data_IF_492351719886
#
_entry.id   IF_492351719886
#
_cell.length_a   1.000
_cell.length_b   1.000
_cell.length_c   1.000
_cell.angle_alpha   90.00
_cell.angle_beta   90.00
_cell.angle_gamma   90.00
#
_symmetry.space_group_name_H-M   'P 1'
#
loop_
_entity.id
_entity.type
_entity.pdbx_description
1 polymer ?
#
# COMPACT_ATOMS: atom_id res chain seq x y z
N UNK A 1 -12.92 -0.38 7.40
CA UNK A 1 -12.04 -0.45 6.43
C UNK A 1 -11.68 0.33 5.83
N UNK A 2 -10.90 1.45 5.79
CA UNK A 2 -10.83 2.45 4.99
C UNK A 2 -9.85 2.88 3.54
N UNK A 3 -11.00 2.84 2.63
CA UNK A 3 -10.76 2.61 1.43
C UNK A 3 -10.01 3.95 0.66
N UNK A 4 -8.51 4.09 0.63
CA UNK A 4 -8.00 5.23 0.61
C UNK A 4 -7.50 5.34 -1.56
N UNK A 5 -7.32 6.15 -1.38
CA UNK A 5 -7.62 6.97 -3.07
C UNK A 5 -6.52 6.78 -3.88
N UNK A 6 -5.45 6.25 -3.15
CA UNK A 6 -4.29 6.09 -4.19
C UNK A 6 -2.81 5.45 -2.83
N UNK A 7 -2.41 4.72 -3.41
CA UNK A 7 -0.98 4.05 -2.53
C UNK A 7 0.17 4.20 -3.88
N UNK A 8 -0.09 4.38 -4.85
CA UNK A 8 0.86 4.34 -5.80
C UNK A 8 2.01 6.15 -5.91
N UNK A 9 1.57 6.54 -5.10
CA UNK A 9 2.45 8.30 -4.89
C UNK A 9 3.49 7.86 -3.35
N UNK A 10 4.75 7.93 -3.84
CA UNK A 10 5.70 7.32 -2.83
C UNK A 10 5.45 8.58 -2.04
N UNK A 11 5.25 9.47 -1.76
CA UNK A 11 5.09 11.04 -1.38
C UNK A 11 4.03 10.68 0.11
N UNK A 12 2.58 10.43 -0.27
CA UNK A 12 1.72 10.12 0.61
C UNK A 12 2.08 8.21 1.40
N UNK A 13 3.01 7.65 0.69
CA UNK A 13 3.56 6.95 1.82
C UNK A 13 4.63 7.42 2.67
N UNK A 14 5.31 8.14 2.23
CA UNK A 14 6.25 8.64 2.95
C UNK A 14 5.36 9.74 4.49
N UNK A 15 4.50 10.37 3.99
CA UNK A 15 3.86 11.43 4.97
C UNK A 15 3.12 10.47 5.78
N UNK A 16 2.45 9.09 5.75
CA UNK A 16 2.35 8.54 6.26
C UNK A 16 2.79 7.69 7.11
N UNK A 17 4.31 7.18 6.97
CA UNK A 17 5.83 6.67 8.11
C UNK A 17 6.02 7.89 8.64
N UNK A 18 6.33 9.15 8.38
CA UNK A 18 6.15 10.26 8.49
C UNK A 18 5.39 10.82 10.17
N UNK A 19 3.97 10.83 9.93
CA UNK A 19 3.03 10.93 10.89
C UNK A 19 3.20 9.67 11.52
N UNK A 20 3.56 8.55 11.63
CA UNK A 20 3.74 7.39 12.31
C UNK A 20 4.55 7.72 13.36
N UNK A 21 6.11 8.11 13.04
CA UNK A 21 7.36 9.01 13.23
C UNK A 21 7.06 9.74 14.85
N UNK A 22 6.19 10.49 14.05
CA UNK A 22 5.97 11.94 15.14
C UNK A 22 4.95 11.29 15.94
N UNK A 23 3.97 10.85 15.98
CA UNK A 23 2.75 10.12 16.61
C UNK A 23 3.52 9.53 17.92
N UNK A 24 4.41 8.79 17.60
CA UNK A 24 4.76 7.72 18.49
C UNK A 24 6.49 7.95 19.46
N UNK A 25 6.52 9.25 18.70
CA UNK A 25 8.10 9.93 19.22
C UNK A 25 8.90 9.32 18.83
N UNK A 26 8.93 8.29 18.03
CA UNK A 26 10.36 7.29 17.48
C UNK A 26 10.09 6.79 15.88
N UNK A 27 11.67 6.32 15.80
CA UNK A 27 11.33 5.70 14.69
C UNK A 27 11.85 3.79 14.58
N UNK A 28 11.02 3.64 13.75
CA UNK A 28 11.08 2.21 13.98
C UNK A 28 12.87 1.54 13.75
N UNK A 29 13.62 0.67 14.55
CA UNK A 29 14.62 -0.07 14.24
C UNK A 29 14.98 -0.73 13.06
N UNK A 30 13.87 -1.03 12.53
CA UNK A 30 14.04 -1.49 10.83
C UNK A 30 13.02 -1.80 10.57
N UNK A 31 12.87 -1.36 9.02
CA UNK A 31 11.95 -1.57 8.33
C UNK A 31 12.00 -2.52 7.34
N UNK A 32 11.55 -3.19 6.72
CA UNK A 32 11.49 -3.68 5.44
C UNK A 32 10.12 -3.81 4.32
N UNK A 33 10.63 -3.67 3.04
CA UNK A 33 9.81 -3.22 1.99
C UNK A 33 9.97 -4.04 0.82
N UNK A 34 9.13 -4.09 -0.17
CA UNK A 34 9.59 -4.31 -1.52
C UNK A 34 10.36 -3.87 -2.32
N UNK A 35 11.25 -3.99 -3.21
CA UNK A 35 12.06 -3.46 -4.30
C UNK A 35 11.71 -2.68 -4.98
N UNK A 36 10.41 -2.07 -5.14
CA UNK A 36 9.67 -0.84 -5.84
C UNK A 36 10.01 0.42 -5.48
N UNK A 37 9.48 1.38 -6.80
CA UNK A 37 9.64 2.74 -6.51
C UNK A 37 9.27 3.43 -5.46
N UNK A 38 7.98 2.81 -4.68
CA UNK A 38 6.86 3.21 -4.02
C UNK A 38 7.85 3.73 -2.62
N UNK A 39 8.86 3.16 -2.42
CA UNK A 39 9.05 3.10 -0.72
C UNK A 39 10.56 3.67 -0.61
N UNK A 40 11.35 4.22 -1.89
CA UNK A 40 12.21 5.09 -1.93
C UNK A 40 12.86 6.02 -0.78
N UNK A 41 11.44 7.32 -0.39
CA UNK A 41 11.30 7.99 0.33
C UNK A 41 11.55 7.55 2.10
N UNK A 42 10.68 6.53 1.89
CA UNK A 42 10.76 5.97 3.90
C UNK A 42 12.03 5.01 3.90
N UNK A 43 12.85 4.83 2.86
CA UNK A 43 14.40 3.87 3.11
C UNK A 43 15.12 4.88 3.30
N UNK A 44 15.31 6.12 2.33
CA UNK A 44 15.75 7.35 3.13
C UNK A 44 15.76 7.84 4.20
N UNK A 45 14.40 8.53 4.94
CA UNK A 45 13.88 8.75 5.84
C UNK A 45 14.25 7.89 6.94
N UNK A 46 14.10 6.47 7.19
CA UNK A 46 14.34 5.44 8.03
C UNK A 46 16.17 5.79 8.44
N UNK A 47 16.73 5.60 7.08
CA UNK A 47 18.00 5.76 7.63
C UNK A 47 18.79 6.51 7.69
N UNK A 48 18.18 8.35 7.74
CA UNK A 48 18.38 9.41 8.24
C UNK A 48 17.85 9.58 9.50
N UNK A 49 17.05 8.82 10.11
CA UNK A 49 16.67 9.37 11.37
C UNK A 49 17.42 8.01 12.24
N UNK A 50 17.73 6.92 11.88
CA UNK A 50 18.67 6.00 12.94
C UNK A 50 20.37 6.14 12.68
N UNK A 51 20.43 7.43 12.09
CA UNK A 51 22.13 7.44 11.09
C UNK A 51 22.84 7.64 12.38
N UNK A 52 22.36 8.24 14.09
CA UNK A 52 23.12 8.29 14.93
C UNK A 52 23.38 6.85 15.88
N UNK A 53 22.17 6.31 15.79
CA UNK A 53 22.36 4.90 16.51
C UNK A 53 23.21 4.27 16.18
N UNK A 54 23.15 2.85 17.47
CA UNK A 54 24.60 2.51 17.57
C UNK A 54 24.56 1.28 17.38
N UNK A 55 23.36 -0.07 17.91
CA UNK A 55 22.63 -1.34 17.36
C UNK A 55 23.11 -1.59 16.17
N UNK A 56 22.80 -3.08 16.37
CA UNK A 56 22.87 -3.75 14.98
C UNK A 56 21.94 -3.15 14.01
N UNK A 57 21.03 -2.89 13.87
CA UNK A 57 19.97 -2.42 12.53
C UNK A 57 20.19 -0.99 13.00
N UNK A 58 21.45 -0.23 13.33
CA UNK A 58 21.52 1.49 12.93
C UNK A 58 21.49 2.08 11.67
N UNK A 59 21.43 3.07 11.05
CA UNK A 59 22.42 3.44 9.98
C UNK A 59 21.19 2.76 8.11
N UNK A 60 22.39 2.16 7.80
CA UNK A 60 22.00 1.26 6.47
C UNK A 60 21.42 -0.26 6.98
N UNK A 61 22.22 -0.39 8.20
CA UNK A 61 21.16 -1.99 8.48
C UNK A 61 19.91 -1.47 8.81
N UNK A 62 19.77 -0.41 8.98
CA UNK A 62 17.75 -0.35 9.44
C UNK A 62 17.09 -0.15 8.07
N UNK A 63 17.03 -0.05 7.17
CA UNK A 63 16.23 -0.55 6.29
C UNK A 63 16.79 -1.50 5.17
N UNK A 64 15.83 -2.75 4.97
CA UNK A 64 16.02 -3.77 3.78
C UNK A 64 15.06 -4.17 2.86
N UNK A 65 15.48 -3.99 1.34
CA UNK A 65 14.60 -4.33 0.77
C UNK A 65 14.45 -6.01 0.58
N UNK A 66 13.09 -6.47 0.61
CA UNK A 66 12.95 -7.50 0.22
C UNK A 66 13.10 -8.54 -0.77
N UNK A 67 13.20 -9.57 -0.98
CA UNK A 67 13.87 -10.76 -2.13
C UNK A 67 12.12 -10.54 -2.71
N UNK A 68 11.94 -10.36 -3.92
CA UNK A 68 10.53 -11.31 -4.89
C UNK A 68 10.03 -12.44 -4.30
N UNK A 69 10.90 -13.51 -3.98
CA UNK A 69 10.79 -14.63 -3.39
C UNK A 69 9.31 -14.81 -1.79
N UNK A 70 10.38 -13.98 -1.82
CA UNK A 70 9.34 -13.96 0.22
C UNK A 70 7.43 -13.07 -0.27
N UNK A 71 7.21 -12.84 -1.52
CA UNK A 71 6.28 -11.77 -1.36
C UNK A 71 5.23 -13.37 -2.44
N UNK A 72 5.91 -14.47 -3.14
CA UNK A 72 5.00 -14.92 -3.46
C UNK A 72 4.05 -15.82 -3.09
N UNK A 73 3.91 -15.74 -1.77
CA UNK A 73 3.26 -16.79 -0.88
C UNK A 73 1.79 -15.77 -0.61
N UNK A 74 2.15 -14.63 -0.58
CA UNK A 74 1.00 -13.38 -0.54
C UNK A 74 0.67 -13.20 -1.81
N UNK A 75 1.28 -12.98 -2.66
CA UNK A 75 0.96 -12.72 -4.47
C UNK A 75 -0.39 -13.98 -4.88
N UNK A 76 0.40 -15.53 -4.28
CA UNK A 76 -0.71 -16.33 -4.67
C UNK A 76 -1.83 -16.62 -3.83
N UNK A 77 -1.88 -16.32 -2.49
CA UNK A 77 -3.10 -15.93 -1.79
C UNK A 77 -4.17 -14.92 -2.52
N UNK A 78 -3.39 -13.35 -3.27
CA UNK A 78 -4.16 -12.62 -3.49
C UNK A 78 -4.80 -12.77 -5.27
N UNK A 79 -4.14 -14.26 -5.99
CA UNK A 79 -4.10 -15.02 -7.16
C UNK A 79 -5.79 -15.84 -6.56
N UNK A 80 -5.68 -16.33 -5.00
CA UNK A 80 -7.13 -17.09 -4.66
C UNK A 80 -7.88 -16.41 -4.29
N UNK A 81 -7.99 -15.44 -3.82
CA UNK A 81 -8.48 -14.33 -2.94
C UNK A 81 -9.45 -13.40 -4.49
N UNK A 82 -8.36 -13.35 -5.91
CA UNK A 82 -9.35 -12.82 -7.07
C UNK A 82 -10.13 -13.53 -7.17
N UNK A 83 -9.60 -15.37 -7.53
CA UNK A 83 -10.93 -15.86 -8.53
C UNK A 83 -11.76 -16.74 -7.70
N UNK A 84 -11.70 -16.48 -6.11
CA UNK A 84 -12.50 -17.16 -5.44
C UNK A 84 -14.21 -15.88 -5.14
N UNK A 85 -13.58 -14.47 -5.22
CA UNK A 85 -14.20 -13.51 -3.88
C UNK A 85 -14.34 -12.59 -4.74
N UNK A 86 -13.49 -11.92 -5.65
CA UNK A 86 -12.84 -10.36 -5.68
C UNK A 86 -13.61 -10.02 -7.69
N UNK A 87 -13.50 -11.39 -8.44
CA UNK A 87 -13.49 -11.77 -9.97
C UNK A 87 -15.20 -11.21 -10.31
N UNK A 88 -16.03 -11.36 -9.37
CA UNK A 88 -17.35 -11.24 -10.11
C UNK A 88 -17.21 -9.34 -9.91
N UNK A 89 -17.23 -8.79 -8.48
CA UNK A 89 -16.73 -7.07 -8.80
C UNK A 89 -16.02 -6.65 -9.79
N UNK A 90 -14.94 -7.26 -10.21
CA UNK A 90 -13.68 -6.53 -11.13
C UNK A 90 -15.44 -6.82 -12.10
N UNK A 91 -15.62 -7.80 -12.43
CA UNK A 91 -16.52 -7.49 -13.75
C UNK A 91 -17.79 -7.23 -14.39
N UNK A 92 -18.30 -6.99 -13.01
CA UNK A 92 -19.48 -6.10 -12.74
C UNK A 92 -19.15 -4.60 -12.86
N UNK A 93 -17.84 -4.49 -12.47
CA UNK A 93 -17.68 -2.73 -12.53
C UNK A 93 -17.11 -2.38 -14.02
N UNK A 94 -16.21 -3.22 -14.60
CA UNK A 94 -15.86 -3.49 -15.89
C UNK A 94 -16.92 -3.28 -16.70
N UNK A 95 -17.93 -3.79 -16.62
CA UNK A 95 -19.21 -3.94 -17.68
C UNK A 95 -19.89 -2.54 -17.35
N UNK A 96 -20.42 -2.60 -16.32
CA UNK A 96 -20.79 -0.26 -16.27
C UNK A 96 -19.56 0.19 -16.95
N UNK A 97 -18.46 0.15 -16.91
CA UNK A 97 -17.26 1.22 -17.94
C UNK A 97 -17.95 0.73 -18.94
N UNK A 98 -17.87 -0.73 -19.44
CA UNK A 98 -17.86 -0.49 -21.41
C UNK A 98 -19.15 -0.33 -21.82
N UNK A 99 -20.25 -0.22 -20.71
CA UNK A 99 -21.24 0.28 -21.20
C UNK A 99 -21.57 1.95 -21.49
N UNK A 100 -20.51 2.69 -20.50
CA UNK A 100 -20.37 4.34 -20.79
C UNK A 100 -20.82 4.84 -19.87
N UNK A 101 -21.16 3.78 -19.16
CA UNK A 101 -22.29 4.26 -17.77
C UNK A 101 -21.06 4.90 -16.80
N UNK A 102 -20.25 4.71 -17.02
CA UNK A 102 -18.53 5.15 -15.77
C UNK A 102 -17.39 5.20 -16.74
N UNK A 103 -16.72 6.40 -16.68
CA UNK A 103 -15.46 7.08 -17.09
C UNK A 103 -14.69 6.37 -16.68
N UNK A 104 -14.54 6.12 -15.06
CA UNK A 104 -13.35 5.55 -14.85
C UNK A 104 -12.59 7.00 -13.83
N UNK A 105 -13.49 8.16 -14.00
CA UNK A 105 -13.14 9.95 -13.33
C UNK A 105 -12.96 9.94 -11.36
N UNK A 106 -12.63 10.33 -10.93
CA UNK A 106 -12.22 10.92 -9.08
C UNK A 106 -14.15 10.22 -8.88
N UNK A 107 -15.12 11.16 -9.33
CA UNK A 107 -16.36 11.29 -9.01
C UNK A 107 -16.62 9.77 -9.12
N UNK A 108 -16.38 9.03 -10.19
CA UNK A 108 -17.31 7.61 -10.95
C UNK A 108 -16.38 6.70 -9.17
N UNK A 109 -14.99 6.77 -9.26
CA UNK A 109 -14.50 6.21 -8.09
C UNK A 109 -15.36 6.69 -6.72
N UNK A 110 -15.27 7.26 -6.50
CA UNK A 110 -15.92 7.71 -5.37
C UNK A 110 -17.13 7.81 -5.52
N UNK A 111 -18.12 7.07 -5.98
CA UNK A 111 -19.62 6.56 -5.85
C UNK A 111 -19.69 5.39 -6.13
N UNK A 112 -18.54 4.27 -6.26
CA UNK A 112 -18.15 3.02 -6.53
C UNK A 112 -17.96 2.83 -5.28
N UNK A 113 -17.35 3.80 -4.37
CA UNK A 113 -16.76 3.06 -3.11
C UNK A 113 -18.09 3.99 -2.30
N UNK A 114 -18.44 5.05 -2.16
CA UNK A 114 -19.94 5.24 -1.45
C UNK A 114 -20.75 3.90 -1.76
N UNK A 115 -20.98 3.67 -2.67
CA UNK A 115 -22.44 2.43 -3.17
C UNK A 115 -22.11 1.29 -2.28
N UNK A 116 -20.83 0.67 -2.90
CA UNK A 116 -20.65 -0.86 -2.78
C UNK A 116 -19.14 -1.05 -1.38
N UNK A 117 -18.84 -0.19 -0.91
CA UNK A 117 -17.98 -0.18 0.27
C UNK A 117 -18.60 -1.46 1.07
N UNK A 118 -19.51 -0.70 1.62
CA UNK A 118 -20.56 -1.75 2.84
C UNK A 118 -21.03 -3.03 2.94
N UNK A 119 -20.82 -3.41 1.01
CA UNK A 119 -21.62 -4.66 0.71
C UNK A 119 -20.33 -5.13 0.51
N UNK A 120 -19.34 -4.86 -0.16
CA UNK A 120 -17.46 -5.38 -0.01
C UNK A 120 -17.15 -5.78 1.06
N UNK A 121 -17.56 -4.80 2.08
CA UNK A 121 -17.12 -5.51 3.52
C UNK A 121 -17.73 -6.32 4.28
N UNK A 122 -18.88 -6.64 3.55
CA UNK A 122 -19.15 -7.65 4.35
C UNK A 122 -19.12 -8.96 4.35
#
# INVERSE_FOLDING_TARGET
MEAYTTNNDPKVIADYYMKCVTRLGGCSERIRADNGTKNGHVANMQVFLRRNHTDTFAKENSFIYGRSTGNQRIESWWGILRKQSVQFWMNMFKAHQDNGHFSGDFLDKSLIQFCFLNLVQR
#
